data_IF_089868321900
#
_entry.id   IF_089868321900
#
_cell.length_a   1.000
_cell.length_b   1.000
_cell.length_c   1.000
_cell.angle_alpha   90.00
_cell.angle_beta   90.00
_cell.angle_gamma   90.00
#
_symmetry.space_group_name_H-M   'P 1'
#
loop_
_entity.id
_entity.type
_entity.pdbx_description
1 polymer ?
#
# COMPACT_ATOMS: atom_id res chain seq x y z
N UNK A 1 2.89 -16.13 -23.03
CA UNK A 1 1.90 -15.61 -21.89
C UNK A 1 1.51 -15.78 -20.48
N UNK A 2 2.28 -15.94 -19.52
CA UNK A 2 2.66 -16.49 -17.77
C UNK A 2 1.08 -16.31 -17.35
N UNK A 3 0.32 -17.21 -17.57
CA UNK A 3 -1.21 -17.16 -16.78
C UNK A 3 -0.95 -16.99 -15.27
N UNK A 4 -1.10 -15.46 -14.70
CA UNK A 4 -1.14 -14.88 -13.49
C UNK A 4 -2.58 -15.27 -12.98
N UNK A 5 -2.30 -16.58 -12.58
CA UNK A 5 -4.01 -16.99 -11.70
C UNK A 5 -3.30 -16.71 -10.16
N UNK A 6 -4.40 -15.50 -9.70
CA UNK A 6 -4.56 -15.66 -8.20
C UNK A 6 -4.89 -15.79 -7.34
N UNK A 7 -4.71 -16.14 -6.31
CA UNK A 7 -6.00 -16.70 -5.18
C UNK A 7 -6.70 -15.15 -4.92
N UNK A 8 -8.19 -15.68 -4.86
CA UNK A 8 -8.78 -14.45 -4.25
C UNK A 8 -8.34 -13.90 -2.77
N UNK A 9 -8.06 -12.63 -2.28
CA UNK A 9 -8.04 -11.91 -1.67
C UNK A 9 -9.13 -12.56 -0.54
N UNK A 10 -8.96 -12.49 1.22
CA UNK A 10 -9.46 -12.77 2.26
C UNK A 10 -10.74 -11.74 2.17
N UNK A 11 -11.85 -11.65 2.43
CA UNK A 11 -12.95 -10.58 2.40
C UNK A 11 -12.66 -9.32 3.48
N UNK A 12 -12.21 -8.60 3.30
CA UNK A 12 -12.06 -7.82 4.03
C UNK A 12 -13.55 -7.05 4.80
N UNK A 13 -13.40 -6.69 5.96
CA UNK A 13 -14.43 -6.40 6.52
C UNK A 13 -15.49 -4.94 5.89
N UNK A 14 -16.38 -5.03 5.63
CA UNK A 14 -17.49 -4.03 5.51
C UNK A 14 -17.21 -2.57 5.61
N UNK A 15 -17.19 -2.44 6.80
CA UNK A 15 -16.35 -1.11 7.89
C UNK A 15 -15.02 -0.33 6.86
N UNK A 16 -14.35 -1.42 7.25
CA UNK A 16 -12.90 -1.07 6.09
C UNK A 16 -13.52 -0.72 4.43
N UNK A 17 -13.96 -1.74 4.01
CA UNK A 17 -14.44 -1.21 2.38
C UNK A 17 -14.92 0.10 2.26
N UNK A 18 -16.06 0.43 2.89
CA UNK A 18 -16.32 1.16 3.49
C UNK A 18 -15.54 3.28 3.39
N UNK A 19 -15.16 2.86 4.62
CA UNK A 19 -14.11 3.82 4.93
C UNK A 19 -13.38 4.02 3.51
N UNK A 20 -12.24 2.95 3.07
CA UNK A 20 -11.72 3.12 2.02
C UNK A 20 -12.29 4.04 0.85
N UNK A 21 -12.99 3.37 0.42
CA UNK A 21 -14.34 4.19 -0.29
C UNK A 21 -14.34 5.61 -0.29
N UNK A 22 -14.32 5.89 0.73
CA UNK A 22 -14.41 7.80 1.17
C UNK A 22 -13.11 7.93 1.28
N UNK A 23 -12.29 7.29 1.54
CA UNK A 23 -10.50 8.20 1.78
C UNK A 23 -10.44 8.30 0.11
N UNK A 24 -10.66 7.45 -1.04
CA UNK A 24 -10.71 7.33 -2.62
C UNK A 24 -10.78 8.31 -3.24
N UNK A 25 -12.63 8.63 -2.66
CA UNK A 25 -13.60 9.75 -3.18
C UNK A 25 -13.00 11.03 -2.26
N UNK A 26 -12.61 10.94 -1.54
CA UNK A 26 -11.66 12.58 -0.96
C UNK A 26 -10.51 12.51 -1.18
N UNK A 27 -9.44 11.46 -1.65
CA UNK A 27 -8.32 12.20 -2.43
C UNK A 27 -8.24 12.60 -3.78
N UNK A 28 -9.31 11.68 -4.53
CA UNK A 28 -9.64 12.68 -6.00
C UNK A 28 -10.12 13.51 -5.80
N UNK A 29 -10.67 14.25 -4.84
CA UNK A 29 -12.07 15.18 -4.87
C UNK A 29 -10.33 16.31 -4.49
N UNK A 30 -9.92 16.52 -3.52
CA UNK A 30 -8.98 16.88 -2.78
C UNK A 30 -7.55 17.34 -3.97
N UNK A 31 -7.33 16.30 -3.93
CA UNK A 31 -6.04 16.20 -4.88
C UNK A 31 -6.06 16.49 -6.40
N UNK A 32 -7.26 16.61 -7.39
CA UNK A 32 -7.39 16.51 -8.93
C UNK A 32 -6.48 15.98 -9.72
N UNK A 33 -5.99 14.57 -8.60
CA UNK A 33 -4.75 13.77 -9.66
C UNK A 33 -5.65 13.17 -10.76
N UNK A 34 -4.67 12.90 -12.32
CA UNK A 34 -4.59 12.25 -13.19
C UNK A 34 -3.99 11.48 -13.09
N UNK A 35 -4.56 9.61 -13.09
CA UNK A 35 -3.43 8.73 -13.56
C UNK A 35 -3.30 8.50 -15.20
N UNK A 36 -1.74 8.39 -15.25
CA UNK A 36 -1.69 8.10 -16.60
C UNK A 36 -0.82 6.51 -16.64
N UNK A 37 -1.34 5.72 -17.19
CA UNK A 37 -0.06 4.69 -17.61
C UNK A 37 0.29 4.78 -18.91
N UNK A 38 2.12 4.89 -18.70
CA UNK A 38 3.00 4.66 -19.76
C UNK A 38 3.80 3.43 -20.34
N UNK A 39 3.56 3.32 -21.03
CA UNK A 39 4.70 1.89 -21.28
C UNK A 39 4.36 0.53 -20.59
N UNK A 40 2.90 0.20 -19.69
CA UNK A 40 2.89 -0.30 -18.95
C UNK A 40 1.06 -0.62 -18.90
N UNK A 41 0.40 -1.66 -18.84
CA UNK A 41 -1.15 -1.39 -18.18
C UNK A 41 -0.93 -2.21 -17.04
N UNK A 42 -2.33 -1.81 -16.50
CA UNK A 42 -2.51 -2.27 -15.26
C UNK A 42 -3.59 -3.94 -15.42
N UNK A 43 -2.56 -4.62 -14.35
CA UNK A 43 -3.12 -5.52 -14.38
C UNK A 43 -2.70 -6.21 -12.82
N UNK A 44 -3.96 -7.33 -12.94
CA UNK A 44 -3.96 -8.61 -11.32
C UNK A 44 -2.10 -9.43 -11.14
N UNK A 45 -1.41 -9.21 -11.92
CA UNK A 45 -0.23 -9.86 -11.42
C UNK A 45 0.58 -8.88 -10.35
N UNK A 46 0.88 -9.99 -9.01
CA UNK A 46 1.91 -9.71 -8.13
C UNK A 46 3.15 -8.94 -8.83
N UNK A 47 3.35 -7.73 -8.34
CA UNK A 47 4.36 -6.49 -8.81
C UNK A 47 4.54 -5.60 -7.49
N UNK A 48 5.78 -5.23 -7.40
CA UNK A 48 6.38 -4.30 -6.52
C UNK A 48 6.41 -3.26 -7.36
N UNK A 49 5.38 -2.05 -6.78
CA UNK A 49 5.37 -0.91 -7.89
C UNK A 49 6.21 0.23 -6.45
N UNK A 50 7.81 1.00 -7.11
CA UNK A 50 8.13 1.78 -6.33
C UNK A 50 7.95 3.05 -6.53
N UNK A 51 7.81 4.12 -5.76
CA UNK A 51 7.39 5.11 -6.16
C UNK A 51 8.45 6.17 -5.03
N UNK A 52 8.44 7.81 -5.30
CA UNK A 52 8.86 8.60 -4.91
C UNK A 52 7.94 9.38 -3.70
N UNK A 53 9.03 9.64 -2.48
CA UNK A 53 8.06 9.81 -0.84
C UNK A 53 8.18 10.96 -1.11
N UNK A 54 7.03 11.72 -0.58
CA UNK A 54 7.41 13.20 -0.17
C UNK A 54 6.21 13.51 0.97
N UNK A 55 5.53 12.86 1.04
CA UNK A 55 4.10 12.81 1.97
C UNK A 55 3.80 11.69 2.66
N UNK A 56 3.39 11.20 3.70
CA UNK A 56 2.79 10.48 4.37
C UNK A 56 0.84 9.85 3.58
N UNK A 57 0.88 10.87 2.55
CA UNK A 57 -0.34 11.12 1.82
C UNK A 57 -0.07 10.08 0.84
N UNK A 58 1.26 10.07 -0.02
CA UNK A 58 1.28 9.78 -1.13
C UNK A 58 1.34 8.11 -1.07
N UNK A 59 1.62 7.32 -0.22
CA UNK A 59 1.08 6.46 -0.24
C UNK A 59 -0.44 5.97 -0.10
N UNK A 60 -1.42 6.67 0.17
CA UNK A 60 -3.10 6.44 -0.24
C UNK A 60 -3.30 7.01 -1.12
N UNK A 61 -2.59 7.98 -1.86
CA UNK A 61 -2.94 8.64 -3.16
C UNK A 61 -2.76 7.60 -4.33
N UNK A 62 -1.62 7.39 -3.74
CA UNK A 62 -0.96 6.03 -5.18
C UNK A 62 -2.15 4.67 -4.73
N UNK A 63 -2.23 4.20 -3.95
CA UNK A 63 -3.21 3.29 -3.51
C UNK A 63 -4.27 3.20 -4.58
N UNK A 64 -5.13 4.45 -4.04
CA UNK A 64 -6.57 5.73 -4.13
C UNK A 64 -6.43 5.10 -6.14
N UNK A 65 -5.40 5.36 -6.81
CA UNK A 65 -5.07 5.69 -8.18
C UNK A 65 -5.14 4.28 -9.36
N UNK A 66 -4.82 3.31 -8.28
CA UNK A 66 -5.24 2.00 -8.95
C UNK A 66 -6.54 1.23 -9.01
N UNK A 67 -6.96 0.92 -10.36
CA UNK A 67 -7.95 0.23 -10.15
C UNK A 67 -8.65 -1.03 -9.25
N UNK A 68 -9.94 -0.64 -9.35
CA UNK A 68 -10.64 -1.26 -7.55
C UNK A 68 -9.99 -2.71 -8.18
N UNK A 69 -9.77 -3.51 -8.58
CA UNK A 69 -9.19 -4.95 -8.56
C UNK A 69 -7.95 -4.88 -8.39
N UNK A 70 -7.26 -3.83 -9.00
CA UNK A 70 -5.50 -4.01 -8.54
C UNK A 70 -5.41 -3.73 -7.25
N UNK A 71 -6.37 -2.72 -6.89
CA UNK A 71 -6.31 -2.11 -5.30
C UNK A 71 -6.79 -3.26 -4.37
N UNK A 72 -7.53 -4.15 -4.36
CA UNK A 72 -7.71 -4.99 -3.09
C UNK A 72 -6.60 -5.92 -3.30
N UNK A 73 -5.97 -6.31 -3.92
CA UNK A 73 -4.54 -7.20 -3.94
C UNK A 73 -3.17 -6.30 -3.92
N UNK A 74 -3.44 -4.82 -3.66
CA UNK A 74 -2.12 -3.83 -3.39
C UNK A 74 -2.19 -3.86 -1.80
N UNK A 75 -0.81 -3.79 -1.16
CA UNK A 75 -0.58 -2.98 -0.08
C UNK A 75 0.41 -1.93 0.00
N UNK A 76 -0.01 -0.72 0.46
CA UNK A 76 1.25 0.10 0.78
C UNK A 76 1.88 -0.22 2.03
N UNK A 77 2.95 -0.17 1.58
CA UNK A 77 3.94 -0.30 3.05
C UNK A 77 4.19 0.86 3.76
N UNK A 78 3.83 0.91 4.81
CA UNK A 78 4.46 1.87 5.86
C UNK A 78 4.19 1.71 7.28
N UNK A 79 5.34 2.78 7.87
CA UNK A 79 6.00 2.90 9.07
C UNK A 79 5.34 2.64 10.52
N UNK A 80 5.01 1.83 10.92
CA UNK A 80 4.52 1.19 12.46
C UNK A 80 4.51 2.33 13.45
N UNK A 81 5.58 3.32 13.47
CA UNK A 81 6.12 4.54 14.91
C UNK A 81 5.10 5.29 14.17
N UNK A 82 4.53 5.57 12.69
CA UNK A 82 3.70 6.69 12.33
C UNK A 82 2.31 6.44 12.62
N UNK A 83 1.76 4.88 11.76
CA UNK A 83 0.47 5.04 11.85
C UNK A 83 -0.04 4.37 12.87
N UNK A 84 0.79 3.45 13.44
CA UNK A 84 0.27 2.80 14.87
C UNK A 84 0.35 3.35 16.38
N UNK A 85 0.34 4.26 16.16
CA UNK A 85 0.21 5.65 17.50
C UNK A 85 -1.40 5.74 17.63
N UNK A 86 -1.97 6.38 17.01
CA UNK A 86 -3.16 6.37 17.25
C UNK A 86 -4.84 5.28 16.71
N UNK A 87 -5.43 4.84 17.41
CA UNK A 87 -6.18 4.29 17.01
C UNK A 87 -7.01 4.47 15.66
N UNK A 88 -7.40 5.85 15.30
CA UNK A 88 -7.70 6.37 14.45
C UNK A 88 -7.24 6.28 13.06
N UNK A 89 -5.59 6.64 13.00
CA UNK A 89 -4.51 6.13 12.77
C UNK A 89 -4.48 4.29 12.25
N UNK A 90 -4.58 3.67 13.05
CA UNK A 90 -4.67 2.26 13.16
C UNK A 90 -5.73 1.78 12.46
N UNK A 91 -6.76 2.63 12.46
CA UNK A 91 -8.00 1.69 11.74
C UNK A 91 -8.05 2.51 10.03
N UNK A 92 -7.62 3.63 10.05
CA UNK A 92 -7.34 4.06 8.73
C UNK A 92 -6.39 3.29 7.70
N UNK A 93 -5.21 3.08 8.34
CA UNK A 93 -4.21 2.09 7.32
C UNK A 93 -4.94 0.96 7.33
N UNK A 94 -5.46 0.16 8.36
CA UNK A 94 -6.01 -1.12 7.45
C UNK A 94 -7.48 -0.67 6.28
N UNK A 95 -8.02 0.54 6.55
CA UNK A 95 -8.96 0.55 5.38
C UNK A 95 -8.28 0.64 3.90
N UNK A 96 -7.13 1.12 3.98
CA UNK A 96 -6.70 0.83 2.75
C UNK A 96 -5.20 -0.03 2.36
N UNK A 97 -5.47 -1.01 3.95
CA UNK A 97 -4.48 -2.40 3.77
C UNK A 97 -3.32 -2.22 4.01
N UNK A 98 -2.75 -1.20 4.84
CA UNK A 98 -1.49 -1.49 4.42
C UNK A 98 -0.50 -2.31 5.20
N UNK A 99 0.78 -2.26 4.65
CA UNK A 99 1.57 -3.07 5.77
C UNK A 99 2.03 -2.18 6.23
N UNK A 100 2.64 -2.53 7.54
CA UNK A 100 2.88 -1.91 9.15
C UNK A 100 4.26 -2.27 9.24
N UNK A 101 5.20 -2.01 9.03
CA UNK A 101 6.89 -2.45 9.51
C UNK A 101 7.46 -1.10 10.28
N UNK A 102 7.51 -2.16 11.40
CA UNK A 102 8.24 -1.92 13.04
C UNK A 102 10.07 -1.59 12.55
N UNK A 103 10.24 -0.61 11.89
CA UNK A 103 11.83 -0.13 12.08
C UNK A 103 12.92 -0.04 12.96
N UNK A 104 12.31 -0.30 13.88
CA UNK A 104 12.92 -0.55 15.17
C UNK A 104 12.91 -2.11 15.68
N UNK A 105 12.09 -2.73 15.12
CA UNK A 105 12.28 -4.32 15.29
C UNK A 105 13.09 -4.94 14.31
N UNK A 106 13.86 -4.44 13.43
CA UNK A 106 14.64 -4.65 12.41
C UNK A 106 16.33 -5.35 13.25
N UNK A 107 15.93 -6.57 13.62
CA UNK A 107 17.29 -6.53 14.66
C UNK A 107 18.46 -6.81 13.14
N UNK A 108 19.54 -6.28 13.49
CA UNK A 108 21.17 -6.84 12.33
C UNK A 108 20.56 -8.09 11.61
N UNK A 109 19.92 -8.73 11.66
CA UNK A 109 20.32 -10.27 11.02
C UNK A 109 19.11 -10.33 10.19
N UNK A 110 17.90 -9.47 9.96
CA UNK A 110 16.37 -9.50 8.91
C UNK A 110 16.13 -8.41 8.55
N UNK A 111 16.37 -8.60 7.25
CA UNK A 111 16.52 -7.78 6.00
C UNK A 111 14.62 -7.14 6.39
N UNK A 112 14.30 -5.84 6.06
CA UNK A 112 13.26 -5.42 5.98
C UNK A 112 12.41 -6.12 4.59
N UNK A 113 12.76 -6.75 3.79
CA UNK A 113 12.83 -7.22 2.58
C UNK A 113 12.41 -8.54 2.58
N UNK A 114 12.54 -9.58 3.81
CA UNK A 114 12.71 -10.69 3.87
C UNK A 114 11.33 -10.82 4.72
N UNK A 115 10.87 -10.01 5.47
CA UNK A 115 9.56 -9.39 6.24
C UNK A 115 8.61 -9.36 5.33
N UNK A 116 8.97 -8.04 4.50
CA UNK A 116 7.94 -8.21 3.25
C UNK A 116 7.15 -9.18 3.00
N UNK A 117 8.61 -9.84 2.59
CA UNK A 117 8.08 -11.38 1.60
C UNK A 117 7.69 -12.21 1.84
N UNK A 118 7.75 -12.11 3.58
CA UNK A 118 7.03 -13.09 4.45
C UNK A 118 5.51 -13.14 4.55
N UNK A 119 5.05 -11.65 4.61
CA UNK A 119 3.61 -10.77 4.75
C UNK A 119 3.02 -10.52 3.58
N UNK A 120 3.38 -10.52 2.65
CA UNK A 120 2.66 -10.80 1.46
C UNK A 120 2.24 -11.89 0.52
N UNK A 121 2.51 -12.87 1.27
CA UNK A 121 1.99 -14.58 0.68
C UNK A 121 2.42 -14.35 -0.95
N UNK A 122 1.81 -14.89 -1.92
CA UNK A 122 1.99 -14.83 -3.23
C UNK A 122 0.82 -14.20 -3.68
N UNK A 123 -0.03 -13.65 -2.91
CA UNK A 123 -1.47 -13.07 -3.45
C UNK A 123 -1.31 -11.11 -3.42
N UNK A 124 -0.47 -10.65 -2.67
CA UNK A 124 -0.43 -9.26 -2.59
C UNK A 124 0.89 -8.83 -3.42
N UNK A 125 0.35 -7.56 -3.98
CA UNK A 125 1.11 -6.69 -4.28
C UNK A 125 1.95 -5.73 -3.49
N UNK A 126 2.90 -5.23 -3.58
CA UNK A 126 3.20 -4.13 -2.62
C UNK A 126 3.27 -2.46 -3.62
N UNK A 127 3.49 -1.48 -2.42
CA UNK A 127 3.64 0.22 -3.04
C UNK A 127 4.92 0.06 -1.74
N UNK A 128 6.18 0.42 -2.48
CA UNK A 128 7.50 0.65 -1.56
C UNK A 128 8.14 2.29 -2.21
N UNK A 129 7.97 2.61 -1.13
CA UNK A 129 8.99 3.84 -1.03
C UNK A 129 10.88 4.19 -0.49
N UNK A 130 10.93 3.64 -1.54
CA UNK A 130 12.51 3.17 -1.19
C UNK A 130 13.86 4.23 0.06
N UNK A 131 13.26 4.86 -0.46
CA UNK A 131 14.06 5.92 0.62
C UNK A 131 13.39 6.39 2.03
N UNK A 132 12.57 5.29 2.66
CA UNK A 132 12.80 4.24 3.62
C UNK A 132 12.60 5.94 5.09
N UNK A 133 12.43 6.71 4.75
CA UNK A 133 12.56 8.24 5.84
C UNK A 133 12.71 9.27 5.05
N UNK A 134 12.56 10.61 5.44
CA UNK A 134 13.26 11.93 4.93
C UNK A 134 14.54 11.87 5.78
N UNK A 135 15.22 12.57 4.56
CA UNK A 135 16.59 12.78 4.91
C UNK A 135 16.29 14.03 5.70
N UNK A 136 16.79 13.50 6.94
CA UNK A 136 16.57 15.01 7.90
C UNK A 136 18.10 15.83 7.44
N UNK A 137 17.18 17.30 6.71
CA UNK A 137 17.99 17.92 5.93
C UNK A 137 17.95 18.81 7.45
#
# INVERSE_FOLDING_TARGET
AAHCSRAVAPLQDWRHKLTGNVIITAARFFSGYTVRWIDCQPDTCQRIYFANHSSHLDAVVLWSALPTEIRNLTRPVAAKDYWGKTAWKRFLARSFNAMLIDRKQIKVHQSPVDLMIREIEDIYSLIVFPEGGRADS
#
